data_IF_702839555316
#
_entry.id   IF_702839555316
#
_cell.length_a   1.000
_cell.length_b   1.000
_cell.length_c   1.000
_cell.angle_alpha   90.00
_cell.angle_beta   90.00
_cell.angle_gamma   90.00
#
_symmetry.space_group_name_H-M   'P 1'
#
loop_
_entity.id
_entity.type
_entity.pdbx_description
1 polymer ?
#
# COMPACT_ATOMS: atom_id res chain seq x y z
N UNK A 1 31.77 -12.37 3.07
CA UNK A 1 30.80 -12.60 4.03
C UNK A 1 29.90 -10.73 4.01
N UNK A 2 28.80 -11.64 3.50
CA UNK A 2 27.66 -10.30 3.38
C UNK A 2 26.33 -10.77 3.79
N UNK A 3 26.00 -10.37 5.17
CA UNK A 3 25.37 -10.77 6.39
C UNK A 3 23.97 -10.80 5.68
N UNK A 4 23.07 -12.59 5.97
CA UNK A 4 21.90 -13.11 5.36
C UNK A 4 20.93 -12.55 6.40
N UNK A 5 20.30 -11.51 6.40
CA UNK A 5 19.26 -11.15 6.93
C UNK A 5 17.99 -10.66 5.99
N UNK A 6 17.84 -10.38 4.83
CA UNK A 6 16.82 -10.05 3.74
C UNK A 6 15.52 -11.42 4.01
N UNK A 7 15.06 -11.80 5.36
CA UNK A 7 13.34 -12.35 5.16
C UNK A 7 12.60 -12.01 4.41
N UNK A 8 12.84 -11.22 3.26
CA UNK A 8 12.10 -10.97 2.18
C UNK A 8 11.89 -11.86 1.12
N UNK A 9 11.34 -13.39 0.80
CA UNK A 9 11.79 -14.34 -0.55
C UNK A 9 11.25 -13.58 -1.46
N UNK A 10 12.84 -13.49 -2.19
CA UNK A 10 13.06 -12.92 -3.38
C UNK A 10 11.89 -13.42 -4.89
N UNK A 11 10.76 -13.06 -4.56
CA UNK A 11 10.09 -12.92 -5.91
C UNK A 11 10.73 -12.21 -6.74
N UNK A 12 11.13 -12.39 -8.74
CA UNK A 12 11.33 -11.57 -9.51
C UNK A 12 10.47 -10.89 -9.90
N UNK A 13 10.62 -9.93 -9.85
CA UNK A 13 10.07 -8.29 -10.43
C UNK A 13 9.80 -7.07 -9.64
N UNK A 14 9.82 -5.77 -10.48
CA UNK A 14 9.71 -4.44 -10.12
C UNK A 14 9.07 -4.57 -8.86
N UNK A 15 9.59 -3.48 -7.77
CA UNK A 15 8.75 -2.80 -6.52
C UNK A 15 7.53 -3.12 -6.80
N UNK A 16 6.99 -2.55 -7.61
CA UNK A 16 5.03 -2.64 -7.49
C UNK A 16 4.88 -4.18 -7.22
N UNK A 17 5.48 -4.93 -8.55
CA UNK A 17 4.93 -6.38 -8.16
C UNK A 17 5.00 -7.29 -6.75
N UNK A 18 6.17 -6.55 -6.07
CA UNK A 18 6.63 -7.26 -5.28
C UNK A 18 5.77 -6.63 -3.82
N UNK A 19 4.90 -5.19 -4.14
CA UNK A 19 4.17 -4.89 -3.06
C UNK A 19 2.49 -5.55 -3.73
N UNK A 20 2.09 -5.20 -4.89
CA UNK A 20 0.76 -5.92 -4.97
C UNK A 20 -0.20 -6.70 -4.68
N UNK A 21 0.88 -8.02 -4.01
CA UNK A 21 0.16 -9.14 -3.04
C UNK A 21 -0.64 -8.41 -1.67
N UNK A 22 0.10 -8.01 -0.99
CA UNK A 22 0.14 -6.77 0.17
C UNK A 22 -0.96 -5.87 -0.05
N UNK A 23 -1.13 -5.25 -0.63
CA UNK A 23 -2.13 -4.22 -1.28
C UNK A 23 -3.43 -5.05 -2.05
N UNK A 24 -3.97 -5.78 -2.32
CA UNK A 24 -4.83 -6.91 -2.56
C UNK A 24 -6.23 -6.67 -1.81
N UNK A 25 -5.31 -7.27 -0.31
CA UNK A 25 -6.52 -7.05 0.33
C UNK A 25 -7.46 -6.18 0.64
N UNK A 26 -6.63 -4.67 1.11
CA UNK A 26 -7.07 -3.27 0.74
C UNK A 26 -8.15 -3.23 -0.21
N UNK A 27 -7.38 -3.18 -1.40
CA UNK A 27 -8.51 -3.70 -2.85
C UNK A 27 -9.83 -3.77 -2.45
N UNK A 28 -9.95 -5.46 -2.10
CA UNK A 28 -11.14 -6.10 -2.30
C UNK A 28 -11.69 -5.55 -1.16
N UNK A 29 -11.54 -5.48 -0.10
CA UNK A 29 -12.41 -4.66 1.15
C UNK A 29 -12.90 -3.29 0.74
N UNK A 30 -12.33 -2.26 0.17
CA UNK A 30 -12.56 -1.41 -0.47
C UNK A 30 -13.90 -1.70 -1.75
N UNK A 31 -13.55 -2.57 -2.43
CA UNK A 31 -14.43 -2.88 -3.92
C UNK A 31 -15.45 -3.67 -3.09
N UNK A 32 -15.63 -4.32 -1.76
CA UNK A 32 -16.66 -4.90 -1.46
C UNK A 32 -17.62 -3.53 -0.69
N UNK A 33 -17.12 -2.61 0.17
CA UNK A 33 -17.59 -1.90 1.00
C UNK A 33 -18.07 -0.41 0.28
N UNK A 34 -17.73 -0.54 -0.83
CA UNK A 34 -18.01 0.70 -2.37
C UNK A 34 -18.20 0.41 -3.69
N UNK A 35 -17.89 -0.60 -4.18
CA UNK A 35 -18.43 -0.94 -4.95
C UNK A 35 -17.27 -0.57 -6.02
N UNK A 36 -17.07 -1.93 -7.17
CA UNK A 36 -15.67 -1.75 -7.67
C UNK A 36 -15.48 -0.08 -9.01
N UNK A 37 -16.63 -0.38 -9.52
CA UNK A 37 -16.96 1.26 -10.73
C UNK A 37 -16.40 2.40 -10.01
N UNK A 38 -17.15 2.62 -8.53
CA UNK A 38 -16.73 3.45 -7.33
C UNK A 38 -15.32 3.60 -6.84
N UNK A 39 -14.73 2.57 -6.61
CA UNK A 39 -13.61 2.63 -6.08
C UNK A 39 -12.44 2.91 -7.74
N UNK A 40 -12.50 2.38 -8.50
CA UNK A 40 -11.73 2.42 -9.55
C UNK A 40 -12.10 4.25 -9.69
N UNK A 41 -13.19 4.62 -10.21
CA UNK A 41 -13.31 5.87 -10.31
C UNK A 41 -12.48 7.00 -9.12
N UNK A 42 -12.55 6.89 -8.14
CA UNK A 42 -11.86 7.34 -6.90
C UNK A 42 -10.60 7.22 -6.80
N UNK A 43 -9.80 6.17 -7.25
CA UNK A 43 -8.13 5.84 -7.60
C UNK A 43 -8.18 6.47 -9.16
N UNK A 44 -8.33 6.72 -10.16
CA UNK A 44 -8.17 7.72 -11.05
C UNK A 44 -8.40 9.20 -10.46
N UNK A 45 -9.20 9.83 -9.81
CA UNK A 45 -9.35 11.14 -9.41
C UNK A 45 -8.67 10.96 -7.84
N UNK A 46 -7.72 10.27 -7.56
CA UNK A 46 -6.73 10.20 -6.66
C UNK A 46 -7.18 10.33 -5.47
N UNK A 47 -8.88 10.29 -5.30
CA UNK A 47 -9.36 10.30 -3.86
C UNK A 47 -8.82 9.48 -3.16
N UNK A 48 -8.84 8.04 -3.59
CA UNK A 48 -8.41 6.88 -2.66
C UNK A 48 -7.02 6.77 -3.28
N UNK A 49 -5.93 6.91 -2.56
CA UNK A 49 -4.62 6.03 -2.63
C UNK A 49 -3.69 5.17 -1.88
N UNK A 50 -3.25 4.06 -2.17
CA UNK A 50 -3.34 2.95 -2.04
C UNK A 50 -1.80 3.07 -2.04
N UNK A 51 -0.91 2.96 -0.91
CA UNK A 51 0.71 3.05 -1.23
C UNK A 51 1.73 2.63 -0.31
N UNK A 52 2.66 1.67 -0.50
CA UNK A 52 3.33 1.44 0.69
C UNK A 52 4.14 2.69 1.47
N UNK A 53 4.12 2.54 3.06
CA UNK A 53 4.66 3.77 4.17
C UNK A 53 5.72 4.02 3.44
N UNK A 54 6.40 3.51 2.84
CA UNK A 54 8.00 3.87 2.34
C UNK A 54 8.11 5.40 1.58
N UNK A 55 6.36 5.62 0.91
CA UNK A 55 6.23 6.24 -0.08
C UNK A 55 5.34 7.33 0.23
N UNK A 56 5.60 7.96 1.93
CA UNK A 56 4.60 8.65 2.17
C UNK A 56 5.40 9.52 3.00
N UNK A 57 7.10 9.30 3.00
CA UNK A 57 8.35 9.61 3.30
C UNK A 57 8.18 10.75 3.03
N UNK A 58 8.04 12.36 3.40
CA UNK A 58 8.04 13.82 3.08
C UNK A 58 7.04 14.57 2.40
N UNK A 59 5.88 13.82 2.42
CA UNK A 59 4.84 14.57 1.62
C UNK A 59 4.04 15.34 2.73
N UNK A 60 2.93 16.35 2.54
CA UNK A 60 2.50 16.81 3.43
C UNK A 60 0.67 16.59 2.97
N UNK A 61 0.19 15.68 4.36
CA UNK A 61 -1.29 15.15 3.74
C UNK A 61 -2.22 16.18 4.43
N UNK A 62 -2.88 17.06 3.54
CA UNK A 62 -3.94 17.97 3.65
C UNK A 62 -5.32 17.70 3.20
N UNK A 63 -5.89 17.83 4.72
CA UNK A 63 -7.62 17.30 4.44
C UNK A 63 -7.59 15.77 3.82
N UNK A 64 -6.78 14.81 4.49
CA UNK A 64 -6.56 13.56 4.45
C UNK A 64 -6.96 13.06 5.14
N UNK A 65 -8.20 11.57 4.84
CA UNK A 65 -7.92 10.48 6.13
C UNK A 65 -6.66 9.40 5.53
N UNK A 66 -5.90 9.17 6.64
CA UNK A 66 -4.81 8.15 6.30
C UNK A 66 -5.43 7.25 7.60
N UNK A 67 -5.10 5.91 7.05
CA UNK A 67 -5.16 4.69 7.12
C UNK A 67 -3.99 3.66 7.57
N UNK A 68 -3.02 3.65 8.39
CA UNK A 68 -2.28 2.75 8.24
C UNK A 68 -2.47 1.67 8.93
N UNK A 69 -2.67 0.29 7.95
CA UNK A 69 -2.71 -0.98 8.42
C UNK A 69 -1.00 -1.86 8.88
N UNK A 70 -1.36 -2.44 9.90
CA UNK A 70 -0.02 -3.55 10.43
C UNK A 70 0.56 -2.59 10.85
N UNK A 71 0.47 -1.22 11.60
CA UNK A 71 1.11 -0.53 12.43
C UNK A 71 1.97 -1.06 13.10
N UNK A 72 1.69 -2.21 13.64
CA UNK A 72 2.29 -3.01 14.65
C UNK A 72 4.13 -3.09 14.26
N UNK A 73 3.94 -3.20 12.62
CA UNK A 73 5.69 -3.62 12.03
C UNK A 73 6.18 -2.54 12.38
N UNK A 74 6.06 -1.07 11.99
CA UNK A 74 6.39 0.02 12.45
C UNK A 74 7.53 0.22 13.35
N UNK A 75 8.90 0.43 13.04
CA UNK A 75 9.94 0.87 14.16
C UNK A 75 9.65 2.07 14.70
N UNK A 76 10.55 2.34 15.85
CA UNK A 76 10.19 3.65 16.26
C UNK A 76 11.31 4.24 16.06
#
# INVERSE_FOLDING_TARGET
>A
AVEAGEKLGFLPGDLSQKVDPYLRPLYDALYEMLGVEKVVKLLEKNVIEIAPLAYMRGRTLNDAYVILDEAQNTTI
#
